data_IF_656673627091
#
_entry.id   IF_656673627091
#
_cell.length_a   1.000
_cell.length_b   1.000
_cell.length_c   1.000
_cell.angle_alpha   90.00
_cell.angle_beta   90.00
_cell.angle_gamma   90.00
#
_symmetry.space_group_name_H-M   'P 1'
#
loop_
_entity.id
_entity.type
_entity.pdbx_description
1 polymer ?
#
# COMPACT_ATOMS: atom_id res chain seq x y z
N UNK A 1 8.88 -9.94 10.11
CA UNK A 1 7.68 -9.20 10.34
C UNK A 1 7.99 -8.03 10.77
N UNK A 2 8.97 -7.48 11.72
CA UNK A 2 9.76 -5.68 11.53
C UNK A 2 9.62 -4.88 10.14
N UNK A 3 10.02 -5.20 8.89
CA UNK A 3 10.52 -4.98 7.90
C UNK A 3 8.86 -4.49 7.21
N UNK A 4 7.73 -5.34 7.44
CA UNK A 4 6.23 -4.87 6.50
C UNK A 4 5.72 -3.99 7.07
N UNK A 5 6.02 -4.45 8.94
CA UNK A 5 5.25 -3.11 9.71
C UNK A 5 5.94 -1.65 9.41
N UNK A 6 7.56 -1.98 9.53
CA UNK A 6 8.24 -0.33 8.89
C UNK A 6 7.77 0.22 7.80
N UNK A 7 7.63 -0.59 6.26
CA UNK A 7 7.41 0.08 5.55
C UNK A 7 5.72 0.45 5.28
N UNK A 8 4.78 -0.34 6.23
CA UNK A 8 3.44 0.37 6.18
C UNK A 8 3.05 1.43 7.36
N UNK A 9 4.37 1.67 8.38
CA UNK A 9 4.34 2.94 9.38
C UNK A 9 5.05 4.02 7.80
N UNK A 10 5.93 4.25 7.37
CA UNK A 10 6.51 5.26 6.14
C UNK A 10 5.61 5.38 5.15
N UNK A 11 4.76 4.65 4.70
CA UNK A 11 3.51 4.49 3.70
C UNK A 11 2.22 6.29 4.39
N UNK A 12 1.89 5.14 5.40
CA UNK A 12 0.76 5.54 6.46
C UNK A 12 1.62 7.13 6.74
N UNK A 13 2.48 7.13 7.34
CA UNK A 13 3.19 8.77 7.31
C UNK A 13 3.26 9.27 6.06
N UNK A 14 3.39 9.10 5.07
CA UNK A 14 3.37 9.66 3.88
C UNK A 14 1.88 10.11 3.14
N UNK A 15 1.63 9.25 3.51
CA UNK A 15 -0.67 9.36 2.90
C UNK A 15 -0.99 10.33 4.12
N UNK A 16 -0.40 10.36 5.51
CA UNK A 16 -0.88 11.18 6.44
C UNK A 16 -0.27 12.58 5.90
N UNK A 17 0.75 12.76 5.70
CA UNK A 17 1.51 14.14 5.01
C UNK A 17 1.02 14.50 3.35
N UNK A 18 0.55 14.01 2.69
CA UNK A 18 -0.31 14.26 2.10
C UNK A 18 -1.56 14.71 1.52
N UNK A 19 -1.99 14.15 2.76
CA UNK A 19 -3.56 14.46 3.41
C UNK A 19 -3.40 15.66 4.21
N UNK A 20 -2.81 15.74 5.13
CA UNK A 20 -2.64 16.83 5.87
C UNK A 20 -2.20 17.85 4.85
N UNK A 21 -1.24 18.52 3.88
CA UNK A 21 -0.86 19.05 2.62
C UNK A 21 -2.02 19.23 2.07
N UNK A 22 -3.10 18.60 1.66
CA UNK A 22 -4.21 18.82 0.82
C UNK A 22 -5.61 19.35 1.92
N UNK A 23 -5.86 19.17 2.91
CA UNK A 23 -6.51 19.73 4.10
C UNK A 23 -6.17 21.08 4.43
N UNK A 24 -4.88 21.42 4.37
CA UNK A 24 -4.16 22.65 4.59
C UNK A 24 -4.90 24.04 3.24
N UNK A 25 -4.92 23.27 2.12
CA UNK A 25 -4.94 23.50 1.12
C UNK A 25 -6.33 23.47 0.48
N UNK A 26 -7.47 22.92 1.35
CA UNK A 26 -8.78 22.38 0.36
C UNK A 26 -9.80 23.05 -0.02
N UNK A 27 -9.08 24.11 0.98
CA UNK A 27 -10.60 25.62 0.67
C UNK A 27 -9.87 26.31 -0.18
N UNK A 28 -8.63 26.65 -0.95
CA UNK A 28 -8.45 27.13 -1.66
C UNK A 28 -8.11 26.27 -3.56
N UNK A 29 -8.29 25.32 -3.21
CA UNK A 29 -7.66 23.92 -4.54
C UNK A 29 -9.87 23.52 -4.24
N UNK A 30 -10.21 23.78 -5.09
CA UNK A 30 -11.55 22.77 -5.53
C UNK A 30 -11.20 21.84 -5.81
N UNK A 31 -12.10 21.04 -5.94
CA UNK A 31 -12.08 19.31 -6.52
C UNK A 31 -11.82 19.68 -7.82
N UNK A 32 -12.21 20.31 -8.48
CA UNK A 32 -11.45 19.93 -9.78
C UNK A 32 -9.88 20.42 -9.52
N UNK A 33 -8.86 21.13 -9.27
CA UNK A 33 -7.80 21.19 -9.10
C UNK A 33 -6.83 20.45 -8.51
N UNK A 34 -7.84 19.69 -8.12
CA UNK A 34 -7.00 18.30 -7.30
C UNK A 34 -7.25 17.35 -8.13
N UNK A 35 -8.47 16.95 -9.19
CA UNK A 35 -8.40 16.10 -10.22
C UNK A 35 -7.62 16.65 -11.12
N UNK A 36 -6.99 17.74 -11.57
CA UNK A 36 -6.51 18.11 -12.82
C UNK A 36 -4.83 17.53 -13.00
N UNK A 37 -4.69 16.62 -13.45
CA UNK A 37 -3.50 15.87 -14.43
C UNK A 37 -3.33 17.31 -15.17
N UNK A 38 -1.69 16.97 -15.61
CA UNK A 38 -1.11 18.00 -16.64
C UNK A 38 -0.53 16.90 -17.25
N UNK A 39 0.27 17.19 -18.82
CA UNK A 39 0.94 16.95 -19.52
C UNK A 39 1.87 15.62 -19.10
N UNK A 40 2.81 16.19 -17.71
CA UNK A 40 4.09 15.98 -17.63
C UNK A 40 4.43 15.48 -16.02
N UNK A 41 2.95 15.38 -15.28
CA UNK A 41 2.55 15.07 -13.86
C UNK A 41 0.76 14.37 -13.94
N UNK A 42 0.67 13.13 -12.84
CA UNK A 42 -0.30 13.13 -12.58
C UNK A 42 -1.11 13.98 -11.57
N UNK A 43 -2.26 13.91 -11.48
CA UNK A 43 -3.07 14.91 -10.46
C UNK A 43 -2.54 14.47 -8.95
N UNK A 44 -3.03 15.45 -8.03
CA UNK A 44 -2.94 14.93 -6.58
C UNK A 44 -3.85 13.36 -5.80
N UNK A 45 -4.74 13.56 -6.68
CA UNK A 45 -5.62 12.53 -6.70
C UNK A 45 -5.18 11.14 -7.11
N UNK A 46 -4.57 10.87 -7.98
CA UNK A 46 -4.32 9.86 -8.84
C UNK A 46 -2.85 9.59 -7.99
N UNK A 47 -2.15 10.77 -7.55
CA UNK A 47 -0.67 10.17 -6.85
C UNK A 47 -1.30 9.36 -5.01
N UNK A 48 -2.61 9.87 -4.46
CA UNK A 48 -3.13 9.47 -3.03
C UNK A 48 -3.89 8.50 -3.42
N UNK A 49 -4.16 7.93 -4.77
CA UNK A 49 -5.24 6.91 -5.03
C UNK A 49 -3.99 5.50 -4.67
N UNK A 50 -2.70 6.18 -5.58
CA UNK A 50 -2.03 5.12 -5.48
C UNK A 50 -0.93 4.73 -4.40
N UNK A 51 -0.65 5.54 -3.56
CA UNK A 51 -0.31 5.59 -2.06
C UNK A 51 -1.40 4.83 -1.20
N UNK A 52 -2.57 4.89 -1.41
CA UNK A 52 -3.76 4.14 -0.79
C UNK A 52 -3.58 2.49 -1.59
N UNK A 53 -3.18 2.53 -2.84
CA UNK A 53 -2.75 1.26 -3.43
C UNK A 53 -1.87 0.23 -2.59
N UNK A 54 -0.67 0.54 -2.08
CA UNK A 54 0.58 0.14 -1.51
C UNK A 54 -0.28 -0.25 -0.13
N UNK A 55 -0.70 0.92 0.53
CA UNK A 55 -1.71 0.32 1.74
C UNK A 55 -2.50 -1.13 1.74
N UNK A 56 -3.41 -0.78 0.84
CA UNK A 56 -4.23 -2.27 0.65
C UNK A 56 -3.40 -3.32 0.28
N UNK A 57 -2.05 -3.20 -0.25
CA UNK A 57 -1.35 -4.52 -0.79
C UNK A 57 -0.88 -5.07 0.85
N UNK A 58 -0.02 -4.38 1.45
CA UNK A 58 0.38 -4.42 2.75
C UNK A 58 -0.77 -5.44 3.58
N UNK A 59 -2.09 -4.22 3.36
CA UNK A 59 -3.08 -4.88 4.07
C UNK A 59 -3.66 -5.78 4.23
N UNK A 60 -3.58 -6.28 2.74
CA UNK A 60 -4.43 -7.55 2.30
C UNK A 60 -3.23 -8.69 2.63
N UNK A 61 -2.20 -8.81 2.47
CA UNK A 61 -1.20 -9.40 2.71
C UNK A 61 -0.80 -9.87 4.09
N UNK A 62 -0.85 -8.71 4.98
CA UNK A 62 -0.90 -9.01 6.42
C UNK A 62 -2.52 -9.99 6.28
N UNK A 63 -3.52 -9.26 6.32
CA UNK A 63 -4.71 -9.93 6.83
C UNK A 63 -4.46 -11.67 6.20
N UNK A 64 -4.22 -11.60 4.89
CA UNK A 64 -4.23 -13.44 4.47
C UNK A 64 -3.09 -14.29 5.24
N UNK A 65 -2.19 -13.73 5.91
CA UNK A 65 -1.20 -14.45 6.71
C UNK A 65 -1.78 -14.44 7.82
N UNK A 66 -2.55 -13.28 8.35
CA UNK A 66 -2.93 -13.47 9.62
C UNK A 66 -4.10 -15.14 9.79
N UNK A 67 -5.14 -14.71 8.26
CA UNK A 67 -6.04 -15.74 8.25
C UNK A 67 -5.71 -17.05 8.09
N UNK A 68 -4.73 -17.54 7.40
CA UNK A 68 -3.77 -19.07 7.21
C UNK A 68 -3.64 -19.13 8.77
N UNK A 69 -2.87 -18.33 9.27
CA UNK A 69 -2.62 -18.81 10.63
C UNK A 69 -3.72 -19.10 11.99
N UNK A 70 -4.89 -18.10 11.62
CA UNK A 70 -5.76 -18.42 12.21
C UNK A 70 -6.61 -19.55 12.04
N UNK A 71 -6.48 -20.01 10.61
CA UNK A 71 -7.06 -21.76 10.38
C UNK A 71 -6.02 -22.92 10.60
N UNK A 72 -4.99 -22.75 11.53
CA UNK A 72 -4.07 -23.90 11.91
C UNK A 72 -5.04 -24.75 12.60
N UNK A 73 -5.33 -25.74 13.14
CA UNK A 73 -6.07 -26.99 13.43
C UNK A 73 -5.07 -28.10 14.01
N UNK A 74 -5.02 -28.44 15.18
CA UNK A 74 -3.47 -29.08 15.75
C UNK A 74 -4.03 -30.47 15.10
N UNK A 75 -5.06 -30.95 15.00
CA UNK A 75 -5.29 -32.18 14.47
C UNK A 75 -5.49 -32.60 12.90
N UNK A 76 -5.47 -31.35 12.17
CA UNK A 76 -5.31 -31.28 10.68
C UNK A 76 -3.69 -31.05 10.14
N UNK A 77 -3.18 -32.61 10.02
CA UNK A 77 -1.43 -32.54 9.54
C UNK A 77 -1.17 -32.55 8.45
N UNK A 78 -2.31 -32.63 7.66
CA UNK A 78 -2.20 -32.25 6.07
C UNK A 78 -2.58 -30.50 6.01
N UNK A 79 -3.37 -29.85 6.57
CA UNK A 79 -2.95 -28.69 6.83
C UNK A 79 -1.91 -27.94 7.18
N UNK A 80 -1.55 -28.48 8.11
CA UNK A 80 -0.18 -28.04 9.03
C UNK A 80 1.07 -28.24 7.78
N UNK A 81 1.00 -28.94 7.00
CA UNK A 81 2.12 -29.53 6.13
C UNK A 81 2.30 -28.77 4.92
N UNK A 82 0.98 -28.44 4.21
CA UNK A 82 0.13 -26.98 3.60
C UNK A 82 0.70 -25.70 3.48
N UNK A 83 1.34 -25.84 5.28
CA UNK A 83 1.75 -24.36 5.59
C UNK A 83 2.25 -23.51 4.47
N UNK A 84 3.50 -23.86 4.82
CA UNK A 84 4.73 -23.34 3.84
C UNK A 84 4.38 -22.93 2.36
N UNK A 85 3.75 -23.67 1.64
CA UNK A 85 3.46 -23.78 0.51
C UNK A 85 2.43 -22.33 0.58
N UNK A 86 1.77 -22.64 1.25
CA UNK A 86 0.37 -21.64 1.56
C UNK A 86 0.48 -20.37 1.58
N UNK A 87 1.89 -20.51 2.90
CA UNK A 87 2.69 -19.18 2.65
C UNK A 87 3.31 -18.21 1.83
N UNK A 88 4.07 -19.25 1.32
CA UNK A 88 4.56 -18.58 -0.12
C UNK A 88 4.33 -18.14 -1.33
N UNK A 89 2.88 -19.03 -1.29
CA UNK A 89 1.92 -17.93 -2.30
C UNK A 89 1.02 -17.02 -2.40
N UNK A 90 1.32 -17.06 -0.75
CA UNK A 90 0.54 -15.34 -0.59
C UNK A 90 1.78 -14.29 -0.59
N UNK A 91 2.91 -14.54 -0.55
CA UNK A 91 4.24 -13.82 -1.55
C UNK A 91 4.34 -13.45 -2.50
N UNK A 92 4.23 -15.16 -3.56
CA UNK A 92 4.20 -14.91 -4.82
C UNK A 92 3.28 -13.95 -5.51
N UNK A 93 1.93 -13.65 -4.71
CA UNK A 93 1.10 -13.17 -5.14
C UNK A 93 1.22 -11.38 -4.97
N UNK A 94 2.29 -11.16 -4.37
CA UNK A 94 2.87 -9.93 -4.12
C UNK A 94 3.40 -9.24 -5.12
N UNK A 95 2.80 -8.25 -6.13
CA UNK A 95 3.50 -7.70 -7.11
C UNK A 95 5.40 -6.98 -6.61
N UNK A 96 6.29 -7.35 -6.75
CA UNK A 96 7.38 -6.53 -5.45
C UNK A 96 7.75 -5.26 -6.32
N UNK A 97 7.81 -5.28 -7.39
CA UNK A 97 7.46 -3.86 -7.96
C UNK A 97 6.63 -3.03 -7.81
N UNK A 98 5.66 -3.19 -7.62
CA UNK A 98 4.38 -2.21 -7.17
C UNK A 98 4.63 -1.14 -6.06
N UNK A 99 5.18 -1.55 -4.96
CA UNK A 99 5.40 -0.47 -3.87
C UNK A 99 6.97 0.16 -4.24
N UNK A 100 7.45 -0.35 -4.92
CA UNK A 100 8.69 0.50 -5.43
C UNK A 100 8.43 1.76 -6.51
N UNK A 101 7.88 0.99 -7.40
CA UNK A 101 7.30 1.96 -8.72
C UNK A 101 6.50 2.84 -8.30
N UNK A 102 5.58 2.85 -7.61
CA UNK A 102 4.50 4.02 -6.66
C UNK A 102 5.19 4.66 -5.87
N UNK A 103 6.77 4.47 -5.15
CA UNK A 103 7.00 5.50 -4.35
C UNK A 103 8.05 6.30 -5.07
N UNK A 104 8.91 5.35 -5.97
CA UNK A 104 9.40 6.34 -7.18
C UNK A 104 8.62 7.23 -8.02
N UNK A 105 7.72 6.96 -8.57
CA UNK A 105 6.25 7.88 -9.27
C UNK A 105 6.18 8.81 -8.42
N UNK A 106 5.79 8.69 -6.93
CA UNK A 106 5.13 9.93 -6.00
C UNK A 106 6.53 10.62 -5.96
N UNK A 107 7.94 10.37 -5.63
CA UNK A 107 9.10 11.22 -5.00
C UNK A 107 9.36 11.58 -6.17
N UNK A 108 9.13 11.79 -7.13
CA UNK A 108 9.44 11.85 -8.46
C UNK A 108 8.59 13.66 -8.87
N UNK A 109 7.32 13.54 -8.01
CA UNK A 109 6.50 14.38 -8.38
C UNK A 109 6.66 15.79 -7.29
N UNK A 110 7.11 14.80 -6.10
CA UNK A 110 6.81 15.78 -4.80
C UNK A 110 8.07 16.42 -4.65
N UNK A 111 9.19 16.08 -5.34
CA UNK A 111 10.20 16.82 -5.34
C UNK A 111 10.87 18.82 -6.51
N UNK A 112 9.29 18.88 -7.04
CA UNK A 112 8.98 20.28 -7.20
C UNK A 112 8.73 21.23 -6.00
#
# INVERSE_FOLDING_TARGET
MAVVDLVRDVVSSHVERVLQIYEQHADALGVDAVLQASATSPSVAEMLEWLQDIERHYRNSYLKRKYLLSSIEWGDLGNIRALPTAWDRISEDEHPDLVRDILLNVSFFLEE
#
